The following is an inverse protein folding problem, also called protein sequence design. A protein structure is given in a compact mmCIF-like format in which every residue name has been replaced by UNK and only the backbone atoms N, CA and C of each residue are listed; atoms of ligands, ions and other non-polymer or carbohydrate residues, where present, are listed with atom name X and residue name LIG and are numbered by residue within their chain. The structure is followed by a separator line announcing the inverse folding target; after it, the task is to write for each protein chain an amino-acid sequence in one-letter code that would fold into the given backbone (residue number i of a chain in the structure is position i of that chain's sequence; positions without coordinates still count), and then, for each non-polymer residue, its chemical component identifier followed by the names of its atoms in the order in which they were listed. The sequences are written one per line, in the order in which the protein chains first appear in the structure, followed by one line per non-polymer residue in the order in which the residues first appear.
data_IF_072788330383
#
_entry.id   IF_072788330383
#
_cell.length_a   1.000
_cell.length_b   1.000
_cell.length_c   1.000
_cell.angle_alpha   90.00
_cell.angle_beta   90.00
_cell.angle_gamma   90.00
#
_symmetry.space_group_name_H-M   'P 1'
#
loop_
_entity.id
_entity.type
_entity.pdbx_description
1 polymer ?
#
# COMPACT_ATOMS: atom_id res chain seq x y z
N UNK A 1 9.43 13.49 1.42
CA UNK A 1 8.48 13.40 2.70
C UNK A 1 9.30 14.39 3.78
N UNK A 2 8.85 15.16 4.61
CA UNK A 2 9.87 15.35 5.69
C UNK A 2 10.00 14.04 6.49
N UNK A 3 11.18 14.15 7.42
CA UNK A 3 10.95 13.09 8.67
C UNK A 3 9.96 13.43 9.68
N UNK A 4 9.86 14.78 9.67
CA UNK A 4 8.57 14.54 10.55
C UNK A 4 6.86 14.25 10.59
N UNK A 5 6.67 14.44 9.18
CA UNK A 5 5.54 13.85 8.27
C UNK A 5 5.36 11.99 9.10
N UNK A 6 6.80 11.23 8.67
CA UNK A 6 6.72 10.07 8.78
C UNK A 6 6.57 9.86 10.34
N UNK A 7 7.09 10.19 11.68
CA UNK A 7 7.44 10.13 12.82
C UNK A 7 5.63 10.64 13.58
N UNK A 8 4.85 11.65 12.79
CA UNK A 8 3.66 12.01 12.73
C UNK A 8 2.63 10.62 12.24
N UNK A 9 2.88 9.77 11.57
CA UNK A 9 2.15 8.75 10.69
C UNK A 9 2.49 7.61 11.85
N UNK A 10 3.45 7.76 12.09
CA UNK A 10 3.84 6.18 13.06
C UNK A 10 3.21 6.49 14.61
N UNK A 11 3.34 7.56 15.09
CA UNK A 11 2.44 7.66 16.40
C UNK A 11 0.94 7.70 16.28
N UNK A 12 0.70 8.10 15.32
CA UNK A 12 -1.06 7.95 14.67
C UNK A 12 -1.17 6.47 15.32
N UNK A 13 -0.50 5.47 13.76
CA UNK A 13 -0.06 4.37 13.58
C UNK A 13 -0.40 3.54 15.00
N UNK A 14 0.35 3.59 16.16
CA UNK A 14 0.41 2.88 17.21
C UNK A 14 -0.43 3.57 18.05
N UNK A 15 -1.19 4.70 18.30
CA UNK A 15 -2.60 4.96 18.82
C UNK A 15 -3.94 3.83 18.29
N UNK A 16 -3.56 3.79 17.28
CA UNK A 16 -4.77 3.16 16.28
C UNK A 16 -5.21 1.74 16.59
N UNK A 17 -6.21 1.56 17.17
CA UNK A 17 -6.66 0.45 17.56
C UNK A 17 -6.14 -1.23 16.48
N UNK A 18 -6.08 -2.24 16.58
CA UNK A 18 -5.12 -3.53 15.41
C UNK A 18 -6.42 -3.51 14.47
N UNK A 19 -7.49 -3.89 14.46
CA UNK A 19 -8.98 -4.19 14.03
C UNK A 19 -9.34 -2.72 13.28
N UNK A 20 -8.77 -1.40 13.32
CA UNK A 20 -9.38 -0.24 12.53
C UNK A 20 -9.15 -0.06 11.31
N UNK A 21 -10.37 0.32 10.50
CA UNK A 21 -9.98 0.45 8.97
C UNK A 21 -8.95 2.08 9.15
N UNK A 22 -8.45 2.83 9.80
CA UNK A 22 -7.56 3.87 10.08
C UNK A 22 -6.41 3.29 10.36
N UNK A 23 -5.84 1.68 10.71
CA UNK A 23 -4.87 1.20 11.11
C UNK A 23 -4.43 0.30 9.37
N UNK A 24 -5.52 -0.06 8.86
CA UNK A 24 -5.19 -0.39 7.52
C UNK A 24 -4.66 1.05 6.66
N UNK A 25 -5.09 1.94 6.77
CA UNK A 25 -5.07 3.07 5.98
C UNK A 25 -3.54 3.50 5.88
N UNK A 26 -2.90 3.42 7.13
CA UNK A 26 -1.63 3.70 7.19
C UNK A 26 -0.82 2.24 6.55
N UNK A 27 -1.26 1.61 6.50
CA UNK A 27 -0.29 0.20 5.86
C UNK A 27 -0.24 0.55 4.29
N UNK A 28 -1.39 0.93 3.79
CA UNK A 28 -1.36 0.77 2.03
C UNK A 28 -0.37 1.96 1.57
N UNK A 29 0.00 2.72 2.30
CA UNK A 29 1.35 4.01 1.52
C UNK A 29 2.34 3.45 1.98
N UNK A 30 2.57 2.49 3.04
CA UNK A 30 3.97 2.03 2.95
C UNK A 30 3.89 0.81 2.26
N UNK A 31 3.05 -0.12 2.15
CA UNK A 31 3.27 -1.25 1.27
C UNK A 31 3.71 -1.09 -0.28
N UNK A 32 2.84 -0.06 -0.78
CA UNK A 32 2.56 0.56 -2.25
C UNK A 32 4.16 0.86 -2.34
N UNK A 33 5.00 1.48 -1.06
CA UNK A 33 6.30 2.48 -1.63
C UNK A 33 6.88 0.66 -1.06
N UNK A 34 7.18 -0.05 -0.43
CA UNK A 34 7.72 -1.48 -0.13
C UNK A 34 8.24 -2.45 -1.40
N UNK A 35 6.82 -2.00 -1.94
CA UNK A 35 6.75 -2.89 -3.40
C UNK A 35 7.43 -2.24 -4.53
N UNK A 36 7.16 -1.46 -4.67
CA UNK A 36 8.17 0.00 -5.03
C UNK A 36 9.83 -0.47 -4.93
N UNK A 37 9.91 -0.37 -3.82
CA UNK A 37 11.52 -0.15 -3.68
C UNK A 37 11.91 -1.56 -3.99
N UNK A 38 11.52 -3.05 -3.50
CA UNK A 38 11.61 -4.28 -3.74
C UNK A 38 11.93 -4.38 -5.46
N UNK A 39 10.95 -4.04 -6.06
CA UNK A 39 10.55 -4.43 -7.13
C UNK A 39 11.80 -3.43 -8.16
N UNK A 40 11.89 -2.35 -7.94
CA UNK A 40 12.96 -1.02 -8.52
C UNK A 40 14.66 -1.66 -8.19
N UNK A 41 14.84 -3.05 -6.99
CA UNK A 41 15.76 -3.44 -6.60
C UNK A 41 16.49 -4.42 -7.72
N UNK A 42 14.96 -5.07 -8.09
CA UNK A 42 15.54 -6.10 -8.78
C UNK A 42 15.24 -6.07 -10.48
N UNK A 43 14.52 -4.68 -10.76
CA UNK A 43 14.07 -4.47 -11.62
C UNK A 43 14.50 -2.73 -11.97
N UNK A 44 15.44 -2.46 -11.79
CA UNK A 44 15.61 -1.07 -12.26
C UNK A 44 15.01 0.10 -13.14
N UNK A 45 14.61 -0.60 -13.85
CA UNK A 45 13.48 0.30 -15.15
C UNK A 45 12.35 0.39 -14.68
N UNK A 46 11.78 -0.32 -13.20
CA UNK A 46 10.31 0.36 -12.77
C UNK A 46 9.79 1.73 -12.17
N UNK A 47 8.87 1.67 -12.23
CA UNK A 47 8.25 3.26 -12.16
C UNK A 47 7.67 3.10 -11.20
N UNK A 48 7.03 3.95 -10.74
CA UNK A 48 5.76 3.83 -9.53
C UNK A 48 4.57 3.84 -10.28
N UNK A 49 4.90 4.58 -11.54
CA UNK A 49 3.39 4.62 -12.12
C UNK A 49 3.10 3.00 -13.03
N UNK A 50 4.02 1.87 -13.03
CA UNK A 50 4.12 0.71 -13.29
C UNK A 50 2.82 -0.01 -12.25
N UNK A 51 3.87 0.56 -10.81
CA UNK A 51 3.63 -0.83 -9.62
C UNK A 51 2.07 -0.02 -9.32
N UNK A 52 1.81 1.20 -9.87
CA UNK A 52 0.27 1.73 -9.25
C UNK A 52 -0.94 1.01 -10.66
N UNK A 53 -0.32 0.90 -11.90
CA UNK A 53 -1.43 0.32 -12.84
C UNK A 53 -1.49 -1.37 -12.13
N UNK A 54 -0.08 -2.18 -11.63
CA UNK A 54 -0.33 -3.58 -11.87
C UNK A 54 -1.50 -3.73 -10.52
N UNK A 55 -1.54 -2.74 -9.27
CA UNK A 55 -1.78 -2.72 -8.26
C UNK A 55 -3.42 -2.02 -8.57
N UNK A 56 -4.38 -1.83 -8.97
CA UNK A 56 -5.18 -0.95 -10.04
C UNK A 56 -5.65 -2.61 -9.96
N UNK A 57 -4.95 -3.00 -11.21
CA UNK A 57 -5.38 -4.49 -11.83
C UNK A 57 -5.99 -5.76 -11.12
N UNK A 58 -4.88 -5.86 -10.06
CA UNK A 58 -4.86 -7.05 -8.78
C UNK A 58 -6.36 -6.45 -8.38
N UNK A 59 -6.94 -5.00 -7.71
CA UNK A 59 -7.83 -4.95 -7.02
C UNK A 59 -9.14 -4.96 -7.67
N UNK A 60 -9.17 -5.08 -8.98
CA UNK A 60 -10.03 -4.87 -10.14
C UNK A 60 -10.50 -6.49 -9.96
N UNK A 61 -9.43 -7.44 -10.05
CA UNK A 61 -9.35 -8.72 -10.29
C UNK A 61 -10.36 -9.34 -8.77
N UNK A 62 -9.49 -9.10 -7.63
CA UNK A 62 -10.19 -9.51 -6.38
C UNK A 62 -11.83 -8.93 -6.47
N UNK A 63 -11.86 -8.17 -6.71
CA UNK A 63 -13.28 -7.74 -6.57
C UNK A 63 -14.05 -8.35 -7.15
N UNK A 64 -13.77 -9.14 -8.75
CA UNK A 64 -14.59 -9.75 -9.89
C UNK A 64 -14.81 -10.72 -9.00
N UNK A 65 -13.62 -11.19 -7.95
CA UNK A 65 -13.42 -12.55 -7.74
C UNK A 65 -14.33 -12.96 -6.33
N UNK A 66 -14.64 -11.55 -5.49
CA UNK A 66 -15.45 -11.75 -4.37
C UNK A 66 -16.55 -11.82 -4.98
N UNK A 67 -17.16 -11.07 -6.56
CA UNK A 67 -18.51 -11.20 -6.83
C UNK A 67 -19.31 -12.54 -7.62
N UNK A 68 -18.39 -13.34 -7.87
CA UNK A 68 -18.64 -14.48 -8.12
C UNK A 68 -19.02 -15.25 -6.69
N UNK A 69 -18.53 -15.53 -5.95
CA UNK A 69 -18.57 -15.95 -4.63
C UNK A 69 -20.06 -16.17 -4.01
N UNK A 70 -20.91 -14.92 -4.00
CA UNK A 70 -22.25 -14.61 -3.77
C UNK A 70 -23.21 -15.07 -4.88
#
# INVERSE_FOLDING_TARGET
MSNTKITTILKKYQKTSPNSKRRKSYFSAFEKKMIYRTTKTENPSTSMQTVNKVLRKLAVKLNEKENWRD
#
